data_IF_809362157014
#
_entry.id   IF_809362157014
#
_cell.length_a   1.000
_cell.length_b   1.000
_cell.length_c   1.000
_cell.angle_alpha   90.00
_cell.angle_beta   90.00
_cell.angle_gamma   90.00
#
_symmetry.space_group_name_H-M   'P 1'
#
loop_
_entity.id
_entity.type
_entity.pdbx_description
1 polymer ?
#
# COMPACT_ATOMS: atom_id res chain seq x y z
N UNK A 1 60.84 -21.22 43.31
CA UNK A 1 61.93 -21.84 42.13
C UNK A 1 60.90 -21.66 40.94
N UNK A 2 60.95 -21.29 39.92
CA UNK A 2 61.05 -21.61 38.30
C UNK A 2 59.96 -20.67 37.89
N UNK A 3 59.90 -19.42 37.44
CA UNK A 3 59.12 -18.55 36.02
C UNK A 3 58.70 -19.38 35.13
N UNK A 4 57.65 -19.56 34.53
CA UNK A 4 57.46 -19.46 32.90
C UNK A 4 56.28 -18.68 32.14
N UNK A 5 56.00 -17.43 32.23
CA UNK A 5 55.92 -16.91 30.56
C UNK A 5 55.20 -17.68 29.34
N UNK A 6 53.93 -16.39 29.65
CA UNK A 6 53.11 -16.22 28.09
C UNK A 6 53.30 -17.37 27.25
N UNK A 7 52.12 -17.36 26.73
CA UNK A 7 51.49 -16.73 25.08
C UNK A 7 49.99 -17.26 25.08
N UNK A 8 49.59 -15.50 24.24
CA UNK A 8 48.11 -15.25 23.35
C UNK A 8 48.06 -16.42 22.36
N UNK A 9 46.17 -16.21 22.37
CA UNK A 9 45.23 -16.07 21.33
C UNK A 9 44.43 -16.65 21.14
N UNK A 10 43.62 -16.07 21.23
CA UNK A 10 42.20 -16.47 20.43
C UNK A 10 41.33 -18.01 20.14
N UNK A 11 40.30 -17.57 20.25
CA UNK A 11 38.91 -17.61 19.70
C UNK A 11 37.25 -17.83 20.95
N UNK A 12 36.63 -17.36 20.34
CA UNK A 12 35.52 -16.72 20.43
C UNK A 12 34.55 -18.05 21.16
N UNK A 13 33.64 -17.82 22.44
CA UNK A 13 32.03 -18.13 22.25
C UNK A 13 31.44 -16.99 23.24
N UNK A 14 30.85 -16.24 22.69
CA UNK A 14 29.29 -16.33 23.24
C UNK A 14 28.79 -16.97 24.08
N UNK A 15 27.99 -16.48 24.75
CA UNK A 15 26.69 -15.41 24.85
C UNK A 15 26.18 -15.04 26.15
N UNK A 16 25.67 -13.56 26.19
CA UNK A 16 24.78 -13.34 26.77
C UNK A 16 24.14 -13.31 28.38
N UNK A 17 24.27 -11.75 28.76
CA UNK A 17 23.54 -11.25 29.27
C UNK A 17 23.56 -11.68 31.21
N UNK A 18 23.99 -11.57 31.98
CA UNK A 18 23.59 -10.63 33.39
C UNK A 18 22.61 -9.50 32.90
N UNK A 19 21.45 -9.07 33.74
CA UNK A 19 21.19 -8.52 35.27
C UNK A 19 20.32 -9.26 35.62
N UNK A 20 20.49 -9.51 37.38
CA UNK A 20 19.40 -9.41 37.73
C UNK A 20 18.27 -7.73 38.08
N UNK A 21 17.15 -7.84 38.12
CA UNK A 21 16.97 -7.48 38.67
C UNK A 21 15.62 -7.97 40.08
N UNK A 22 15.75 -7.68 41.18
CA UNK A 22 15.10 -8.34 42.47
C UNK A 22 14.00 -7.67 42.53
N UNK A 23 12.63 -7.87 42.49
CA UNK A 23 11.43 -7.51 42.98
C UNK A 23 10.58 -8.83 44.01
N UNK A 24 11.00 -8.52 45.42
CA UNK A 24 10.10 -9.58 46.40
C UNK A 24 9.29 -8.63 46.64
N UNK A 25 7.90 -8.35 46.60
CA UNK A 25 6.71 -8.63 47.31
C UNK A 25 5.59 -9.57 47.61
N UNK A 26 5.05 -9.41 49.18
CA UNK A 26 4.73 -11.00 49.45
C UNK A 26 3.51 -10.14 49.86
N UNK A 27 2.42 -10.86 49.27
CA UNK A 27 1.06 -10.23 50.02
C UNK A 27 -0.09 -11.41 50.43
N UNK A 28 -0.27 -11.36 51.67
CA UNK A 28 -1.59 -12.01 52.29
C UNK A 28 -2.42 -11.93 52.06
N UNK A 29 -2.96 -13.43 51.54
CA UNK A 29 -4.52 -13.79 50.85
C UNK A 29 -5.61 -14.05 52.11
N UNK A 30 -6.85 -13.09 52.08
CA UNK A 30 -7.40 -13.55 53.40
C UNK A 30 -8.62 -14.33 51.75
N UNK A 31 -9.88 -15.19 52.53
CA UNK A 31 -10.66 -15.65 51.93
C UNK A 31 -11.90 -14.74 51.42
N UNK A 32 -12.30 -14.72 50.23
CA UNK A 32 -13.34 -14.19 50.23
C UNK A 32 -14.04 -14.38 48.48
N UNK A 33 -15.24 -14.96 48.44
CA UNK A 33 -15.62 -16.06 47.06
C UNK A 33 -16.42 -14.91 46.89
N UNK A 34 -16.21 -14.45 45.04
CA UNK A 34 -16.98 -13.65 43.99
C UNK A 34 -17.15 -14.28 43.08
N UNK A 35 -18.33 -15.02 42.21
CA UNK A 35 -17.98 -15.39 41.00
C UNK A 35 -18.61 -14.32 40.55
N UNK A 36 -17.70 -13.90 39.68
CA UNK A 36 -18.39 -12.78 38.28
C UNK A 36 -17.40 -13.09 37.07
N UNK A 37 -18.00 -14.31 36.39
CA UNK A 37 -17.14 -14.36 35.34
C UNK A 37 -17.37 -12.96 34.42
N UNK A 38 -16.66 -12.33 34.06
CA UNK A 38 -16.37 -10.96 32.89
C UNK A 38 -15.81 -11.96 31.99
N UNK A 39 -16.71 -12.37 30.84
CA UNK A 39 -15.97 -12.39 29.84
C UNK A 39 -15.22 -11.48 29.04
N UNK A 40 -14.21 -11.54 29.28
CA UNK A 40 -13.76 -10.36 28.28
C UNK A 40 -13.91 -10.71 26.75
N UNK A 41 -14.66 -10.02 25.44
CA UNK A 41 -14.79 -10.42 24.70
C UNK A 41 -13.39 -10.09 23.80
N UNK A 42 -12.88 -11.60 23.57
CA UNK A 42 -11.40 -10.96 22.85
C UNK A 42 -11.97 -10.07 21.23
N UNK A 43 -11.88 -8.72 21.29
CA UNK A 43 -12.11 -8.46 20.21
C UNK A 43 -10.74 -8.33 18.84
N UNK A 44 -10.86 -10.19 18.57
CA UNK A 44 -10.62 -10.64 17.66
C UNK A 44 -10.53 -10.11 16.28
N UNK A 45 -9.81 -9.74 15.75
CA UNK A 45 -10.15 -8.98 14.53
C UNK A 45 -8.86 -8.12 14.67
N UNK A 46 -7.13 -8.12 14.12
CA UNK A 46 -6.72 -7.55 13.92
C UNK A 46 -6.93 -7.08 12.39
N UNK A 47 -7.70 -6.10 11.90
CA UNK A 47 -7.74 -5.47 10.10
C UNK A 47 -6.14 -5.08 10.22
N UNK A 48 -5.60 -6.13 9.84
CA UNK A 48 -4.17 -5.27 8.98
C UNK A 48 -4.64 -4.61 7.92
N UNK A 49 -5.01 -3.04 7.95
CA UNK A 49 -5.15 -2.91 6.52
C UNK A 49 -4.11 -3.25 5.80
N UNK A 50 -3.61 -3.60 5.21
CA UNK A 50 -2.84 -3.94 4.01
C UNK A 50 -2.90 -3.34 2.94
N UNK A 51 -2.87 -1.69 3.00
CA UNK A 51 -2.85 -1.53 1.77
C UNK A 51 -1.81 -1.57 0.77
N UNK A 52 -1.98 -1.82 -0.45
CA UNK A 52 -0.62 -2.73 -0.89
C UNK A 52 0.56 -2.34 -1.94
N UNK A 53 1.11 -3.39 -2.62
CA UNK A 53 2.05 -3.04 -3.58
C UNK A 53 1.51 -2.07 -4.32
N UNK A 54 3.16 -1.27 -4.82
CA UNK A 54 2.42 0.01 -5.72
C UNK A 54 2.60 -0.82 -6.87
N UNK A 55 0.93 0.03 -7.43
CA UNK A 55 1.17 0.13 -9.06
C UNK A 55 2.11 1.08 -9.62
N UNK A 56 3.22 0.91 -10.50
CA UNK A 56 3.46 1.73 -11.13
C UNK A 56 2.78 2.42 -12.33
N UNK A 57 2.03 3.92 -12.10
CA UNK A 57 1.18 4.65 -12.92
C UNK A 57 1.94 5.69 -13.61
N UNK A 58 1.01 5.66 -15.18
CA UNK A 58 1.34 7.39 -15.52
C UNK A 58 0.04 7.95 -15.39
N UNK A 59 -0.27 9.21 -15.14
CA UNK A 59 -1.73 10.00 -15.67
C UNK A 59 -0.82 10.76 -16.68
N UNK A 60 -1.68 10.55 -18.04
CA UNK A 60 -1.10 11.14 -19.33
C UNK A 60 0.38 10.66 -19.56
N UNK A 61 0.74 9.19 -20.28
CA UNK A 61 1.40 9.61 -20.48
C UNK A 61 2.09 9.82 -21.30
N UNK A 62 3.53 10.02 -21.67
CA UNK A 62 3.95 10.40 -22.57
C UNK A 62 4.05 12.23 -22.77
N UNK A 63 3.53 12.91 -21.64
CA UNK A 63 3.54 14.16 -21.36
C UNK A 63 4.72 14.18 -20.35
N UNK A 64 5.22 15.73 -20.39
CA UNK A 64 6.17 16.10 -18.97
C UNK A 64 5.25 16.50 -17.79
N UNK A 65 4.35 16.97 -18.09
CA UNK A 65 3.62 17.21 -17.00
C UNK A 65 2.13 16.33 -17.32
N UNK A 66 1.58 15.91 -16.42
CA UNK A 66 -0.04 15.71 -16.41
C UNK A 66 -1.31 16.35 -16.21
N UNK A 67 -1.69 17.06 -17.51
CA UNK A 67 -2.04 19.03 -17.02
C UNK A 67 -3.84 17.81 -17.34
N UNK A 68 -4.63 18.14 -16.07
CA UNK A 68 -6.32 17.75 -16.55
C UNK A 68 -7.06 18.98 -16.70
N UNK A 69 -8.03 19.06 -17.46
CA UNK A 69 -8.50 19.76 -17.75
C UNK A 69 -9.85 19.81 -17.26
N UNK A 70 -10.55 20.16 -16.31
CA UNK A 70 -11.99 19.69 -16.12
C UNK A 70 -13.24 20.14 -16.74
N UNK A 71 -12.98 21.34 -17.44
CA UNK A 71 -14.11 22.12 -18.08
C UNK A 71 -14.27 21.53 -19.29
N UNK A 72 -13.03 21.02 -19.87
CA UNK A 72 -13.22 19.76 -21.51
C UNK A 72 -14.06 18.23 -21.16
N UNK A 73 -14.50 18.10 -19.91
CA UNK A 73 -14.58 16.69 -19.51
C UNK A 73 -14.85 15.78 -20.42
N UNK A 74 -13.27 15.41 -20.50
CA UNK A 74 -12.56 14.82 -21.86
C UNK A 74 -12.49 13.48 -20.92
N UNK A 75 -11.95 11.97 -21.85
CA UNK A 75 -11.21 11.41 -20.96
C UNK A 75 -9.86 11.55 -20.59
N UNK A 76 -9.60 10.74 -19.52
CA UNK A 76 -8.08 10.90 -18.97
C UNK A 76 -7.53 10.03 -19.22
N UNK A 77 -6.29 9.72 -20.03
CA UNK A 77 -4.98 8.64 -20.04
C UNK A 77 -4.47 8.38 -18.89
N UNK A 78 -5.09 7.04 -18.29
CA UNK A 78 -3.52 6.44 -17.56
C UNK A 78 -3.09 5.16 -17.79
N UNK A 79 -2.01 5.00 -17.45
CA UNK A 79 -1.46 3.85 -17.80
C UNK A 79 -0.75 2.91 -16.56
N UNK A 80 -0.80 1.49 -16.76
CA UNK A 80 -0.18 0.55 -15.32
C UNK A 80 0.50 0.15 -16.32
N UNK A 81 2.04 0.62 -15.69
CA UNK A 81 3.32 0.13 -16.57
C UNK A 81 3.44 -1.55 -16.00
N UNK A 82 3.63 -2.67 -16.74
CA UNK A 82 4.03 -3.68 -16.36
C UNK A 82 5.69 -4.14 -15.81
N UNK A 83 5.20 -4.65 -14.45
CA UNK A 83 6.30 -4.88 -13.41
C UNK A 83 6.95 -6.15 -13.40
N UNK A 84 7.96 -6.78 -12.23
CA UNK A 84 7.95 -8.11 -12.10
C UNK A 84 7.27 -8.49 -11.21
N UNK A 85 5.96 -8.33 -10.69
CA UNK A 85 5.34 -8.22 -9.84
C UNK A 85 3.84 -8.14 -10.30
N UNK A 86 3.53 -7.61 -11.25
CA UNK A 86 2.23 -7.13 -11.91
C UNK A 86 2.20 -6.96 -13.37
N UNK A 87 1.51 -7.64 -13.91
CA UNK A 87 0.96 -8.33 -15.81
C UNK A 87 -0.37 -7.18 -15.56
N UNK A 88 -0.61 -6.13 -15.92
CA UNK A 88 -1.70 -5.42 -15.89
C UNK A 88 -2.69 -5.90 -17.11
N UNK A 89 -2.21 -6.48 -17.83
CA UNK A 89 -3.32 -6.97 -19.37
C UNK A 89 -3.35 -8.30 -19.09
N UNK A 90 -2.92 -9.15 -18.46
CA UNK A 90 -3.15 -10.85 -18.15
C UNK A 90 -3.92 -10.52 -16.45
N UNK A 91 -4.47 -9.59 -15.86
CA UNK A 91 -5.25 -9.56 -14.54
C UNK A 91 -6.64 -9.04 -15.53
N UNK A 92 -7.81 -9.02 -14.49
CA UNK A 92 -8.99 -8.34 -14.77
C UNK A 92 -8.96 -7.28 -14.61
N UNK A 93 -9.48 -6.01 -15.94
CA UNK A 93 -9.59 -4.68 -15.73
C UNK A 93 -10.91 -3.99 -14.31
N UNK A 94 -10.41 -3.87 -13.22
CA UNK A 94 -11.21 -3.40 -12.03
C UNK A 94 -10.49 -2.74 -11.46
N UNK A 95 -10.54 -1.54 -12.19
CA UNK A 95 -9.99 -0.25 -11.91
C UNK A 95 -10.60 0.98 -11.68
N UNK A 96 -10.09 1.50 -10.29
CA UNK A 96 -10.78 3.25 -9.73
C UNK A 96 -9.78 3.85 -9.72
N UNK A 97 -10.07 5.24 -10.58
CA UNK A 97 -9.47 6.16 -10.86
C UNK A 97 -9.91 7.59 -10.07
N UNK A 98 -8.89 8.46 -9.69
CA UNK A 98 -9.54 9.95 -9.29
C UNK A 98 -8.90 10.51 -8.20
N UNK A 99 -9.42 11.48 -7.44
CA UNK A 99 -9.28 11.89 -5.61
C UNK A 99 -9.16 10.60 -5.54
N UNK A 100 -7.68 10.78 -4.52
CA UNK A 100 -7.41 9.84 -3.28
C UNK A 100 -7.92 9.48 -2.16
N UNK A 101 -8.72 10.42 -1.89
CA UNK A 101 -9.82 9.76 -0.91
C UNK A 101 -11.26 9.40 -1.31
N UNK A 102 -11.60 9.91 -2.26
CA UNK A 102 -12.66 9.25 -2.95
C UNK A 102 -12.62 7.58 -3.46
N UNK A 103 -11.33 7.95 -3.88
CA UNK A 103 -11.13 5.88 -4.58
C UNK A 103 -10.97 5.20 -3.08
N UNK A 104 -10.11 5.71 -2.06
CA UNK A 104 -9.97 5.21 -0.89
C UNK A 104 -11.19 4.38 -0.30
N UNK A 105 -12.41 5.46 -0.34
CA UNK A 105 -13.47 5.12 0.23
C UNK A 105 -14.16 4.04 -0.87
N UNK A 106 -13.71 3.39 -2.08
CA UNK A 106 -14.29 2.67 -3.03
C UNK A 106 -14.92 3.26 -4.07
N UNK A 107 -15.07 4.80 -4.13
CA UNK A 107 -15.87 5.45 -5.22
C UNK A 107 -14.50 5.81 -6.78
N UNK A 108 -15.03 7.01 -7.48
CA UNK A 108 -13.90 7.03 -7.99
C UNK A 108 -14.58 6.63 -9.68
N UNK A 109 -13.34 6.75 -10.99
CA UNK A 109 -14.03 6.58 -12.21
C UNK A 109 -13.45 5.61 -12.72
N UNK A 110 -14.75 4.62 -13.29
CA UNK A 110 -14.28 3.10 -14.21
C UNK A 110 -13.44 3.86 -15.45
N UNK A 111 -12.90 2.90 -16.07
CA UNK A 111 -12.45 2.84 -16.96
C UNK A 111 -13.61 2.38 -18.44
N UNK A 112 -13.57 3.44 -19.42
CA UNK A 112 -14.54 3.22 -20.13
C UNK A 112 -14.45 1.67 -21.43
N UNK A 113 -13.46 1.39 -21.30
CA UNK A 113 -13.16 0.39 -22.30
C UNK A 113 -12.00 -0.63 -21.48
N UNK A 114 -11.50 -2.13 -21.46
CA UNK A 114 -10.73 -2.70 -21.07
C UNK A 114 -9.09 -2.40 -21.11
N UNK A 115 -9.00 -0.76 -22.39
CA UNK A 115 -7.59 -0.53 -22.37
C UNK A 115 -7.38 -1.33 -24.06
N UNK A 116 -6.16 -0.26 -23.77
CA UNK A 116 -5.24 -0.73 -25.27
C UNK A 116 -3.58 -1.52 -24.30
N UNK A 117 -3.53 -2.65 -24.70
CA UNK A 117 -2.18 -3.24 -24.44
C UNK A 117 -0.54 -2.96 -25.64
N UNK A 118 0.09 -1.70 -24.69
CA UNK A 118 1.64 -1.22 -25.71
C UNK A 118 2.19 -1.04 -24.68
N UNK A 119 3.17 -1.35 -25.43
CA UNK A 119 4.47 -0.99 -24.42
C UNK A 119 4.66 1.01 -24.29
N UNK A 120 4.85 1.57 -23.13
CA UNK A 120 4.65 3.32 -23.71
C UNK A 120 6.14 3.49 -22.92
N UNK A 121 6.56 2.75 -22.34
CA UNK A 121 8.08 3.28 -21.47
C UNK A 121 9.25 2.71 -22.47
N UNK A 122 9.11 1.83 -23.34
CA UNK A 122 10.27 1.53 -24.47
C UNK A 122 11.76 -0.14 -23.28
N UNK A 123 10.60 -0.17 -22.80
CA UNK A 123 11.51 -1.56 -21.84
C UNK A 123 11.07 -2.92 -22.42
N UNK A 124 9.92 -3.01 -23.49
CA UNK A 124 9.88 -4.26 -24.01
C UNK A 124 8.81 -4.98 -23.54
N UNK A 125 7.96 -4.21 -22.26
CA UNK A 125 6.90 -4.98 -21.28
C UNK A 125 5.82 -4.36 -22.10
N UNK A 126 4.84 -5.03 -21.52
CA UNK A 126 3.79 -4.74 -22.20
C UNK A 126 2.75 -3.75 -21.27
N UNK A 127 2.45 -2.81 -21.21
CA UNK A 127 1.85 -1.87 -20.64
C UNK A 127 0.23 -1.67 -20.83
N UNK A 128 -0.67 -1.14 -20.27
CA UNK A 128 -2.16 -1.55 -19.99
C UNK A 128 -2.10 0.48 -19.79
N UNK A 129 -2.89 0.75 -20.71
CA UNK A 129 -3.36 2.30 -21.60
C UNK A 129 -4.98 2.18 -21.09
N UNK A 130 -5.82 2.43 -20.29
CA UNK A 130 -7.16 3.08 -19.78
C UNK A 130 -7.84 3.94 -19.71
N UNK A 131 -8.45 4.64 -20.04
CA UNK A 131 -9.06 5.81 -20.47
C UNK A 131 -10.40 6.35 -19.65
N UNK A 132 -10.47 7.47 -18.65
CA UNK A 132 -11.25 7.53 -17.89
C UNK A 132 -11.96 8.96 -18.12
N UNK A 133 -13.15 8.86 -17.64
CA UNK A 133 -14.19 10.00 -17.92
C UNK A 133 -13.68 10.74 -16.21
N UNK A 134 -13.46 12.37 -16.87
CA UNK A 134 -13.26 13.23 -16.17
C UNK A 134 -14.14 13.50 -14.99
N UNK A 135 -15.12 13.38 -15.71
CA UNK A 135 -16.90 13.83 -14.48
C UNK A 135 -17.11 13.06 -13.73
N UNK A 136 -16.33 11.83 -13.43
CA UNK A 136 -16.55 10.90 -12.50
C UNK A 136 -15.36 10.50 -11.49
N UNK A 137 -13.89 11.31 -11.74
CA UNK A 137 -12.90 11.81 -10.75
C UNK A 137 -12.85 12.23 -9.80
N UNK A 138 -13.94 13.06 -9.44
CA UNK A 138 -13.85 13.77 -8.47
C UNK A 138 -12.86 15.08 -8.04
N UNK A 139 -12.03 14.45 -9.02
CA UNK A 139 -10.82 15.93 -9.44
C UNK A 139 -11.55 17.63 -9.17
N UNK A 140 -10.56 18.08 -8.39
CA UNK A 140 -10.68 19.48 -7.98
C UNK A 140 -9.97 19.97 -8.55
N UNK A 141 -10.09 21.30 -8.56
CA UNK A 141 -9.14 22.69 -8.96
C UNK A 141 -7.51 22.60 -8.03
N UNK A 142 -8.09 22.06 -6.98
CA UNK A 142 -7.23 22.12 -5.29
C UNK A 142 -5.98 20.81 -5.12
N UNK A 143 -6.44 20.14 -6.10
CA UNK A 143 -5.81 18.35 -6.29
C UNK A 143 -4.92 18.72 -7.13
N UNK A 144 -3.51 17.38 -6.40
CA UNK A 144 -2.24 17.55 -7.02
C UNK A 144 -1.80 16.34 -7.21
N UNK A 145 -2.51 15.37 -6.68
CA UNK A 145 -2.11 14.31 -6.63
C UNK A 145 -3.33 13.25 -7.89
N UNK A 146 -3.44 11.98 -8.19
CA UNK A 146 -4.70 11.44 -8.27
C UNK A 146 -4.68 9.90 -8.34
N UNK A 147 -4.70 9.20 -7.78
CA UNK A 147 -5.23 7.62 -7.47
C UNK A 147 -5.57 6.47 -8.31
N UNK A 148 -5.21 5.28 -8.37
CA UNK A 148 -5.72 4.18 -9.26
C UNK A 148 -5.49 2.99 -8.42
N UNK A 149 -6.65 2.40 -8.30
CA UNK A 149 -6.68 1.27 -7.26
C UNK A 149 -6.78 0.13 -8.72
N UNK A 150 -6.42 -0.99 -8.33
CA UNK A 150 -7.16 -2.27 -8.67
C UNK A 150 -7.36 -3.59 -7.91
N UNK A 151 -8.87 -3.75 -8.34
CA UNK A 151 -9.61 -4.32 -7.00
C UNK A 151 -9.63 -5.72 -7.84
N UNK A 152 -9.00 -6.56 -6.38
CA UNK A 152 -8.55 -8.56 -7.12
C UNK A 152 -9.77 -9.05 -6.85
N UNK A 153 -10.79 -8.41 -6.41
CA UNK A 153 -12.40 -9.22 -6.91
C UNK A 153 -13.50 -8.20 -6.68
N UNK A 154 -14.49 -8.80 -7.49
CA UNK A 154 -15.58 -7.98 -7.71
C UNK A 154 -16.16 -7.70 -6.36
N UNK A 155 -15.55 -7.84 -5.48
CA UNK A 155 -16.01 -7.81 -3.70
C UNK A 155 -15.78 -6.78 -3.05
N UNK A 156 -14.76 -5.98 -4.32
CA UNK A 156 -14.05 -4.31 -3.88
C UNK A 156 -12.97 -4.38 -2.68
N UNK A 157 -12.20 -5.88 -2.59
CA UNK A 157 -11.64 -6.08 -1.90
C UNK A 157 -9.80 -5.36 -2.34
N UNK A 158 -9.41 -4.69 -1.84
CA UNK A 158 -8.51 -3.56 -2.25
C UNK A 158 -7.56 -4.51 -2.36
N UNK A 159 -7.02 -4.56 -3.89
CA UNK A 159 -5.86 -5.48 -4.50
C UNK A 159 -4.45 -4.56 -4.47
N UNK A 160 -4.03 -3.42 -5.77
CA UNK A 160 -3.00 -2.81 -5.40
C UNK A 160 -3.33 -1.23 -5.72
N UNK A 161 -2.47 -0.50 -5.68
CA UNK A 161 -2.83 1.21 -5.51
C UNK A 161 -1.28 1.62 -6.16
N UNK A 162 -1.54 2.91 -6.89
CA UNK A 162 -0.52 3.56 -7.07
C UNK A 162 -1.14 5.26 -7.30
N UNK A 163 -0.20 5.99 -6.70
CA UNK A 163 -0.62 7.83 -7.21
C UNK A 163 0.56 8.13 -8.45
N UNK A 164 -0.15 9.68 -9.09
CA UNK A 164 0.42 10.02 -9.73
C UNK A 164 0.06 11.78 -9.72
N UNK A 165 1.49 12.41 -9.72
CA UNK A 165 1.55 13.58 -9.62
C UNK A 165 0.70 14.34 -10.59
N UNK A 166 -0.47 15.31 -10.76
CA UNK A 166 -1.18 15.81 -11.41
C UNK A 166 -1.50 17.15 -11.73
N UNK A 167 -1.71 17.92 -12.22
CA UNK A 167 -1.87 19.78 -12.60
C UNK A 167 -3.51 19.84 -13.00
N UNK A 168 -4.16 19.88 -12.37
CA UNK A 168 -5.84 20.68 -12.47
C UNK A 168 -5.57 22.18 -13.17
N UNK A 169 -6.26 22.05 -14.30
CA UNK A 169 -6.72 23.64 -15.23
C UNK A 169 -8.19 23.44 -15.38
N UNK A 170 -8.83 24.89 -14.85
CA UNK A 170 -10.03 25.57 -14.90
C UNK A 170 -9.88 26.39 -16.06
#
# INVERSE_FOLDING_TARGET
MVERRTNRSQRTESETNESAYSRRQAIRVGTGVATAAVGIAAFGGQAAAHFPTDLEIAVRPNCDIARIDLENRTLIPVAVFQTDEFDPVNEPVQYRFGEPDTVSDGEGARPVDDGFSVDLNGDGRTDLLMFFPTAETDLDGDDSEARLEWERTEDGRHGLAGTASVTIIE
#
